data_IF_751994490551
#
_entry.id   IF_751994490551
#
_cell.length_a   1.000
_cell.length_b   1.000
_cell.length_c   1.000
_cell.angle_alpha   90.00
_cell.angle_beta   90.00
_cell.angle_gamma   90.00
#
_symmetry.space_group_name_H-M   'P 1'
#
loop_
_entity.id
_entity.type
_entity.pdbx_description
1 polymer ?
#
# COMPACT_ATOMS: atom_id res chain seq x y z
N UNK A 1 40.79 -49.38 -0.41
CA UNK A 1 39.31 -48.67 -0.80
C UNK A 1 38.74 -47.88 0.60
N UNK A 2 39.39 -46.66 0.38
CA UNK A 2 38.27 -45.99 1.86
C UNK A 2 37.18 -44.86 1.25
N UNK A 3 35.97 -44.68 2.47
CA UNK A 3 35.49 -43.49 1.95
C UNK A 3 35.53 -42.95 3.44
N UNK A 4 36.12 -41.55 2.98
CA UNK A 4 35.89 -40.36 3.90
C UNK A 4 34.71 -40.11 4.73
N UNK A 5 34.09 -40.09 5.72
CA UNK A 5 32.89 -39.26 6.30
C UNK A 5 33.37 -37.79 5.61
N UNK A 6 32.32 -37.47 5.44
CA UNK A 6 32.42 -35.38 5.42
C UNK A 6 31.41 -34.93 6.15
N UNK A 7 31.95 -34.44 7.09
CA UNK A 7 30.77 -33.62 8.07
C UNK A 7 30.81 -32.30 7.26
N UNK A 8 29.27 -31.71 6.97
CA UNK A 8 29.52 -30.64 6.74
C UNK A 8 28.22 -29.57 7.45
N UNK A 9 29.23 -28.95 8.32
CA UNK A 9 28.55 -28.19 9.27
C UNK A 9 27.16 -27.59 9.20
N UNK A 10 26.13 -27.06 8.63
CA UNK A 10 25.28 -25.81 8.66
C UNK A 10 25.52 -24.60 9.48
N UNK A 11 26.44 -23.58 9.20
CA UNK A 11 26.53 -22.47 10.10
C UNK A 11 25.27 -21.29 9.93
N UNK A 12 24.51 -21.40 10.86
CA UNK A 12 23.54 -20.82 11.11
C UNK A 12 24.31 -19.29 11.23
N UNK A 13 24.41 -18.19 10.68
CA UNK A 13 24.37 -16.77 10.45
C UNK A 13 23.30 -15.68 11.06
N UNK A 14 22.89 -15.59 12.30
CA UNK A 14 22.46 -15.05 12.84
C UNK A 14 22.74 -13.21 12.70
N UNK A 15 21.92 -12.66 12.02
CA UNK A 15 22.18 -11.48 12.21
C UNK A 15 21.49 -10.37 12.69
N UNK A 16 21.75 -9.77 14.11
CA UNK A 16 21.78 -9.15 15.10
C UNK A 16 22.14 -7.56 14.55
N UNK A 17 21.30 -6.58 14.09
CA UNK A 17 21.07 -5.21 14.48
C UNK A 17 22.82 -4.67 14.76
N UNK A 18 23.04 -3.73 14.32
CA UNK A 18 22.81 -2.20 14.74
C UNK A 18 22.90 -1.21 13.74
N UNK A 19 22.03 -0.10 13.78
CA UNK A 19 21.71 1.92 13.61
C UNK A 19 23.52 1.78 13.91
N UNK A 20 23.87 3.18 13.23
CA UNK A 20 24.81 3.71 13.70
C UNK A 20 24.49 5.05 12.69
N UNK A 21 24.05 5.85 13.21
CA UNK A 21 23.92 7.22 12.69
C UNK A 21 25.06 7.87 12.51
N UNK A 22 25.68 9.29 11.62
CA UNK A 22 26.55 9.67 11.62
C UNK A 22 26.27 11.05 10.96
N UNK A 23 26.05 11.76 11.25
CA UNK A 23 25.79 13.45 11.13
C UNK A 23 27.53 13.73 10.87
N UNK A 24 27.14 14.24 9.43
CA UNK A 24 28.76 14.92 9.56
C UNK A 24 28.41 16.44 8.17
N UNK A 25 28.15 17.39 9.09
CA UNK A 25 27.90 18.69 8.53
C UNK A 25 29.26 19.01 8.10
N UNK A 26 29.52 19.45 6.76
CA UNK A 26 30.24 20.43 6.15
C UNK A 26 30.22 21.33 4.36
N UNK A 27 29.85 22.66 4.95
CA UNK A 27 29.17 23.43 3.66
C UNK A 27 30.54 23.79 3.01
N UNK A 28 30.48 24.85 2.15
CA UNK A 28 30.28 24.70 0.61
C UNK A 28 31.45 24.44 -0.24
N UNK A 29 31.36 24.23 -1.48
CA UNK A 29 32.28 24.35 -2.53
C UNK A 29 31.89 24.80 -4.45
N UNK A 30 31.63 25.84 -4.72
CA UNK A 30 31.11 26.20 -5.68
C UNK A 30 32.48 25.96 -6.38
N UNK A 31 32.16 25.40 -7.18
CA UNK A 31 32.40 24.70 -8.50
C UNK A 31 31.40 24.68 -9.94
N UNK A 32 32.25 25.94 -10.73
CA UNK A 32 31.65 26.53 -12.18
C UNK A 32 32.35 25.02 -12.88
N UNK A 33 31.18 24.04 -13.16
CA UNK A 33 31.13 23.06 -14.20
C UNK A 33 29.58 23.03 -15.08
N UNK A 34 29.87 24.44 -16.07
CA UNK A 34 28.62 24.13 -17.42
C UNK A 34 29.15 22.77 -18.32
N UNK A 35 28.50 21.72 -17.93
CA UNK A 35 28.39 20.36 -18.62
C UNK A 35 27.56 19.57 -18.11
N UNK A 36 26.27 19.18 -17.48
CA UNK A 36 25.11 18.25 -17.67
C UNK A 36 24.27 18.66 -17.26
N UNK A 37 23.35 19.66 -18.20
CA UNK A 37 21.78 20.34 -17.43
C UNK A 37 20.91 20.64 -18.26
N UNK A 38 20.82 18.74 -18.41
CA UNK A 38 19.20 18.74 -18.99
C UNK A 38 18.31 18.05 -18.11
N UNK A 39 18.51 17.45 -16.87
CA UNK A 39 18.08 16.10 -16.21
C UNK A 39 16.91 16.90 -14.98
N UNK A 40 16.13 17.76 -15.25
CA UNK A 40 15.40 18.17 -13.88
C UNK A 40 14.52 18.67 -14.61
N UNK A 41 13.38 18.63 -14.22
CA UNK A 41 11.84 19.27 -14.80
C UNK A 41 11.52 20.92 -14.11
N UNK A 42 12.82 21.39 -13.06
CA UNK A 42 12.59 22.71 -12.39
C UNK A 42 11.72 22.97 -12.05
N UNK A 43 10.87 22.01 -10.82
CA UNK A 43 9.46 22.43 -10.42
C UNK A 43 10.16 23.48 -9.68
N UNK A 44 9.55 24.68 -9.61
CA UNK A 44 9.72 25.82 -8.79
C UNK A 44 9.23 24.92 -7.53
N UNK A 45 9.94 25.32 -6.21
CA UNK A 45 9.94 25.25 -4.34
C UNK A 45 9.69 23.57 -3.91
N UNK A 46 9.53 22.35 -5.20
CA UNK A 46 9.45 21.34 -5.44
C UNK A 46 10.92 20.59 -5.04
N UNK A 47 11.17 19.79 -3.72
CA UNK A 47 12.42 18.93 -3.91
C UNK A 47 11.93 17.55 -3.51
N UNK A 48 12.64 16.46 -4.72
CA UNK A 48 11.85 15.05 -4.93
C UNK A 48 12.22 14.39 -3.30
N UNK A 49 13.19 14.74 -3.01
CA UNK A 49 14.18 14.34 -1.41
C UNK A 49 13.48 14.52 -0.30
N UNK A 50 12.22 15.35 0.04
CA UNK A 50 12.09 16.06 1.16
C UNK A 50 11.01 14.35 2.06
N UNK A 51 11.57 14.24 3.37
CA UNK A 51 10.60 14.08 4.47
C UNK A 51 10.16 14.76 5.03
N UNK A 52 8.78 14.53 5.74
CA UNK A 52 8.29 15.00 6.89
C UNK A 52 7.99 16.94 6.74
N UNK A 53 7.43 17.46 8.03
CA UNK A 53 6.27 18.74 7.51
C UNK A 53 6.69 19.47 6.34
N UNK A 54 7.76 19.91 5.86
CA UNK A 54 7.81 20.40 4.50
C UNK A 54 6.71 19.91 3.36
N UNK A 55 6.17 18.64 3.57
CA UNK A 55 5.23 18.17 3.05
C UNK A 55 4.30 18.91 2.07
N UNK A 56 3.40 19.47 2.86
CA UNK A 56 2.60 20.30 2.06
C UNK A 56 3.26 21.52 1.20
N UNK A 57 3.78 22.29 1.82
CA UNK A 57 4.20 23.11 1.08
C UNK A 57 5.06 22.63 -0.40
N UNK A 58 5.80 21.08 -0.50
CA UNK A 58 6.18 20.81 -1.35
C UNK A 58 5.30 20.06 -2.14
N UNK A 59 4.14 19.60 -1.61
CA UNK A 59 3.12 19.07 -2.64
C UNK A 59 2.21 20.13 -2.97
N UNK A 60 2.06 20.99 -2.48
CA UNK A 60 1.48 22.75 -3.47
C UNK A 60 2.03 23.45 -4.28
N UNK A 61 3.78 23.14 -4.34
CA UNK A 61 4.32 23.52 -5.43
C UNK A 61 4.59 22.31 -6.61
N UNK A 62 4.35 20.83 -6.06
CA UNK A 62 3.70 20.11 -7.40
C UNK A 62 2.62 20.39 -8.00
N UNK A 63 1.86 20.40 -7.12
CA UNK A 63 0.44 20.42 -7.87
C UNK A 63 0.32 22.04 -8.52
N UNK A 64 0.60 23.16 -8.01
CA UNK A 64 0.49 24.36 -8.72
C UNK A 64 1.51 24.29 -10.33
N UNK A 65 2.51 23.64 -9.92
CA UNK A 65 2.93 22.79 -11.17
C UNK A 65 2.47 22.03 -12.32
N UNK A 66 2.17 21.33 -11.53
CA UNK A 66 0.85 20.53 -12.72
C UNK A 66 -0.22 20.79 -12.57
N UNK A 67 -0.96 21.79 -12.54
CA UNK A 67 -2.38 22.16 -12.50
C UNK A 67 -2.43 23.17 -12.44
N UNK A 68 -1.53 24.03 -13.09
CA UNK A 68 -1.62 25.41 -12.40
C UNK A 68 -2.61 26.60 -12.64
N UNK A 69 -3.88 26.13 -13.14
CA UNK A 69 -5.09 26.68 -13.38
C UNK A 69 -5.99 25.97 -14.14
N UNK A 70 -7.32 26.62 -13.48
CA UNK A 70 -8.50 25.56 -13.82
C UNK A 70 -9.67 25.93 -12.61
N UNK A 71 -10.91 25.12 -12.67
CA UNK A 71 -11.95 25.33 -11.89
C UNK A 71 -12.82 24.44 -11.45
N UNK A 72 -13.73 24.51 -10.69
CA UNK A 72 -14.35 23.14 -10.15
C UNK A 72 -15.75 23.92 -11.16
N UNK A 73 -16.09 22.77 -12.26
CA UNK A 73 -17.60 22.80 -12.73
C UNK A 73 -18.52 21.56 -12.80
N UNK A 74 -19.80 21.36 -12.38
CA UNK A 74 -20.53 20.61 -11.90
C UNK A 74 -19.91 19.31 -11.14
N UNK A 75 -19.47 20.01 -10.31
CA UNK A 75 -18.49 19.31 -9.17
C UNK A 75 -17.34 18.46 -9.55
N UNK A 76 -17.15 18.56 -10.60
CA UNK A 76 -15.65 18.09 -10.60
C UNK A 76 -14.38 19.37 -11.27
N UNK A 77 -13.30 19.20 -10.94
CA UNK A 77 -12.20 19.48 -11.25
C UNK A 77 -11.70 19.82 -13.02
N UNK A 78 -11.85 20.63 -13.89
CA UNK A 78 -11.76 21.26 -15.28
C UNK A 78 -10.52 22.30 -14.83
N UNK A 79 -9.64 21.46 -15.86
CA UNK A 79 -8.17 22.13 -16.06
C UNK A 79 -8.45 23.90 -17.34
N UNK A 80 -7.61 24.30 -16.68
CA UNK A 80 -8.13 25.70 -17.63
C UNK A 80 -6.87 25.59 -18.94
N UNK A 81 -6.56 26.48 -19.66
CA UNK A 81 -5.46 26.71 -20.50
C UNK A 81 -3.86 25.95 -19.97
N UNK A 82 -3.91 26.69 -19.31
CA UNK A 82 -1.96 26.85 -18.76
C UNK A 82 -1.95 24.80 -18.44
N UNK A 83 -3.09 24.45 -17.58
CA UNK A 83 -2.99 23.41 -17.22
C UNK A 83 -2.64 22.26 -18.18
N UNK A 84 -3.82 22.54 -19.15
CA UNK A 84 -3.77 21.62 -20.45
C UNK A 84 -2.55 21.97 -21.29
N UNK A 85 -1.96 22.98 -21.90
CA UNK A 85 -0.60 23.16 -22.32
C UNK A 85 0.35 22.42 -21.26
N UNK A 86 0.42 22.73 -20.01
CA UNK A 86 1.16 21.70 -19.21
C UNK A 86 1.69 20.17 -19.83
N UNK A 87 0.18 19.73 -19.45
CA UNK A 87 0.20 18.42 -20.03
C UNK A 87 0.59 17.93 -21.18
N UNK A 88 0.21 19.03 -22.55
CA UNK A 88 0.69 18.64 -23.57
C UNK A 88 1.95 18.39 -23.61
N UNK A 89 3.00 19.48 -23.27
CA UNK A 89 4.34 19.39 -23.56
C UNK A 89 4.66 18.81 -22.58
N UNK A 90 4.46 18.12 -21.15
CA UNK A 90 4.87 16.93 -20.56
C UNK A 90 4.58 15.65 -21.31
N UNK A 91 4.03 15.83 -22.12
CA UNK A 91 3.40 14.38 -23.48
C UNK A 91 4.62 14.37 -24.54
N UNK A 92 4.45 15.64 -24.87
CA UNK A 92 5.63 15.76 -26.13
C UNK A 92 6.63 15.75 -25.96
N UNK A 93 7.57 15.71 -24.80
CA UNK A 93 8.72 15.57 -23.98
C UNK A 93 9.69 14.17 -24.09
N UNK A 94 10.77 14.35 -24.90
CA UNK A 94 12.00 13.22 -24.77
C UNK A 94 12.07 13.27 -23.53
N UNK A 95 11.40 12.42 -22.59
CA UNK A 95 12.46 12.14 -21.66
C UNK A 95 13.62 10.88 -21.58
N UNK A 96 14.92 11.62 -20.52
CA UNK A 96 15.31 10.51 -19.89
C UNK A 96 14.97 10.07 -18.59
N UNK A 97 15.63 9.13 -18.24
CA UNK A 97 15.69 8.58 -17.09
C UNK A 97 14.93 9.82 -15.59
N UNK A 98 15.81 10.30 -15.34
CA UNK A 98 16.37 11.13 -14.22
C UNK A 98 15.05 11.95 -14.43
N UNK A 99 14.35 12.72 -15.53
CA UNK A 99 13.22 13.50 -15.76
C UNK A 99 11.76 12.52 -15.37
N UNK A 100 11.80 11.60 -15.31
CA UNK A 100 10.77 10.76 -15.48
C UNK A 100 10.81 10.51 -13.69
N UNK A 101 11.86 9.93 -13.39
CA UNK A 101 12.01 10.10 -12.24
C UNK A 101 11.11 11.39 -11.01
N UNK A 102 11.88 12.12 -11.30
CA UNK A 102 11.83 13.43 -10.86
C UNK A 102 9.70 13.85 -11.29
N UNK A 103 9.71 13.61 -12.42
CA UNK A 103 8.28 13.99 -12.78
C UNK A 103 7.20 12.96 -11.76
N UNK A 104 7.76 11.56 -11.71
CA UNK A 104 6.52 10.54 -10.83
C UNK A 104 7.00 10.91 -9.97
N UNK A 105 7.94 11.51 -8.70
CA UNK A 105 7.98 12.03 -7.47
C UNK A 105 7.07 13.10 -7.26
N UNK A 106 6.94 14.04 -8.32
CA UNK A 106 6.20 15.23 -7.61
C UNK A 106 4.46 14.54 -8.28
N UNK A 107 4.31 13.54 -9.22
CA UNK A 107 2.73 13.20 -9.18
C UNK A 107 2.32 12.29 -8.22
N UNK A 108 3.52 11.68 -7.15
CA UNK A 108 3.54 10.70 -6.17
C UNK A 108 3.07 11.73 -4.80
N UNK A 109 4.08 13.19 -4.83
CA UNK A 109 3.66 14.27 -4.10
C UNK A 109 2.45 14.67 -3.97
N UNK A 110 2.22 14.78 -5.09
CA UNK A 110 0.55 15.62 -5.28
C UNK A 110 -0.61 14.69 -5.05
N UNK A 111 -0.35 13.22 -5.30
CA UNK A 111 -1.54 12.50 -4.83
C UNK A 111 -1.58 12.44 -2.81
N UNK A 112 -0.73 13.23 -2.00
CA UNK A 112 -1.10 13.12 -0.78
C UNK A 112 -2.34 14.25 -0.45
N UNK A 113 -2.76 14.74 -1.55
CA UNK A 113 -3.23 16.31 -1.37
C UNK A 113 -4.92 15.88 -1.94
N UNK A 114 -4.74 14.74 -2.26
CA UNK A 114 -6.50 13.88 -2.54
C UNK A 114 -7.27 14.31 -1.72
N UNK A 115 -7.06 14.26 -0.42
CA UNK A 115 -7.48 14.23 0.87
C UNK A 115 -7.69 15.05 1.40
N UNK A 116 -7.49 16.52 1.02
CA UNK A 116 -7.20 17.76 1.53
C UNK A 116 -8.57 18.50 2.22
N UNK A 117 -8.40 19.13 2.92
CA UNK A 117 -10.02 19.79 3.64
C UNK A 117 -10.55 21.00 2.38
N UNK A 118 -9.97 21.18 1.80
CA UNK A 118 -10.22 22.50 0.90
C UNK A 118 -10.20 21.24 -0.41
N UNK A 119 -11.95 21.75 -0.94
CA UNK A 119 -12.90 20.54 -1.98
C UNK A 119 -12.10 21.09 -3.05
N UNK A 120 -11.25 22.07 -3.37
CA UNK A 120 -10.80 22.54 -4.39
C UNK A 120 -9.65 21.92 -4.91
N UNK A 121 -8.80 22.15 -3.85
CA UNK A 121 -7.29 21.17 -3.91
C UNK A 121 -7.55 20.10 -3.60
N UNK A 122 -8.48 19.02 -3.38
CA UNK A 122 -8.76 17.70 -3.06
C UNK A 122 -9.28 17.43 -4.73
N UNK A 123 -10.24 18.31 -5.34
CA UNK A 123 -10.62 17.97 -6.47
C UNK A 123 -9.50 18.06 -7.37
N UNK A 124 -8.45 18.84 -7.19
CA UNK A 124 -7.41 19.44 -8.18
C UNK A 124 -5.98 18.43 -8.96
N UNK A 125 -6.35 17.93 -7.36
CA UNK A 125 -5.13 16.64 -6.49
C UNK A 125 -5.69 15.32 -7.41
N UNK A 126 -7.02 15.26 -6.95
CA UNK A 126 -7.46 13.71 -7.75
C UNK A 126 -7.80 13.58 -9.49
N UNK A 127 -7.78 14.85 -9.81
CA UNK A 127 -8.00 14.69 -11.71
C UNK A 127 -6.30 14.89 -11.70
N UNK A 128 -5.36 15.84 -11.24
CA UNK A 128 -3.62 15.32 -11.12
C UNK A 128 -3.54 14.12 -11.41
N UNK A 129 -3.73 13.20 -10.23
CA UNK A 129 -3.52 11.68 -9.84
C UNK A 129 -4.07 11.23 -11.20
N UNK A 130 -5.36 11.45 -11.56
CA UNK A 130 -5.90 10.51 -12.70
C UNK A 130 -5.14 11.05 -13.96
N UNK A 131 -4.50 12.05 -14.63
CA UNK A 131 -3.76 12.52 -15.79
C UNK A 131 -2.20 11.91 -15.50
N UNK A 132 -1.57 11.51 -14.36
CA UNK A 132 -0.64 10.57 -13.91
C UNK A 132 -0.56 9.53 -14.31
N UNK A 133 -1.90 8.57 -13.94
CA UNK A 133 -1.72 7.40 -14.03
C UNK A 133 -1.67 7.30 -15.75
N UNK A 134 -2.86 7.99 -16.62
CA UNK A 134 -2.69 8.31 -17.79
C UNK A 134 -1.49 8.36 -18.62
N UNK A 135 -0.72 9.23 -17.76
CA UNK A 135 0.65 9.50 -18.57
C UNK A 135 1.33 7.87 -18.35
N UNK A 136 1.78 7.63 -16.87
CA UNK A 136 2.64 6.77 -17.15
C UNK A 136 2.33 5.53 -17.71
N UNK A 137 1.22 5.37 -18.20
CA UNK A 137 0.34 3.97 -18.67
C UNK A 137 0.82 4.27 -20.11
N UNK A 138 -0.04 5.43 -20.54
CA UNK A 138 0.19 5.59 -21.94
C UNK A 138 1.48 6.52 -23.07
N UNK A 139 2.19 6.86 -22.39
CA UNK A 139 3.44 7.68 -22.47
C UNK A 139 4.58 6.88 -22.41
N UNK A 140 5.09 6.20 -21.34
CA UNK A 140 5.91 5.56 -20.12
C UNK A 140 6.39 4.45 -21.27
N UNK A 141 6.86 3.70 -21.73
CA UNK A 141 6.95 2.02 -22.43
C UNK A 141 7.70 1.63 -21.05
N UNK A 142 6.99 0.82 -20.68
CA UNK A 142 7.20 -0.68 -19.91
C UNK A 142 8.77 -0.36 -19.29
N UNK A 143 9.69 -0.53 -20.67
CA UNK A 143 10.89 -0.84 -20.79
C UNK A 143 11.66 0.49 -19.56
N UNK A 144 10.86 1.60 -19.76
CA UNK A 144 11.68 2.53 -19.16
C UNK A 144 11.32 3.15 -17.85
N UNK A 145 10.34 2.13 -17.60
CA UNK A 145 10.44 2.34 -16.25
C UNK A 145 11.38 1.90 -14.97
N UNK A 146 11.98 2.94 -14.24
CA UNK A 146 13.21 2.75 -13.06
C UNK A 146 12.53 1.80 -11.94
N UNK A 147 13.42 1.35 -10.70
CA UNK A 147 13.01 1.73 -9.45
C UNK A 147 12.11 2.56 -8.85
N UNK A 148 12.78 3.75 -8.90
CA UNK A 148 12.31 5.27 -8.58
C UNK A 148 11.21 5.06 -9.15
N UNK A 149 11.14 4.70 -10.59
CA UNK A 149 9.25 5.28 -10.84
C UNK A 149 8.64 4.36 -10.65
N UNK A 150 8.52 3.22 -10.33
CA UNK A 150 7.90 2.18 -9.49
C UNK A 150 7.51 2.60 -8.19
N UNK A 151 8.47 2.97 -7.23
CA UNK A 151 8.06 3.31 -5.96
C UNK A 151 7.48 4.49 -5.55
N UNK A 152 7.80 5.58 -6.61
CA UNK A 152 6.93 6.85 -6.77
C UNK A 152 5.82 6.66 -6.84
N UNK A 153 5.42 5.51 -8.04
CA UNK A 153 4.12 5.25 -8.92
C UNK A 153 3.22 4.56 -7.49
N UNK A 154 4.31 3.86 -6.86
CA UNK A 154 3.64 3.12 -5.76
C UNK A 154 2.99 4.03 -4.82
N UNK A 155 3.57 5.03 -4.24
CA UNK A 155 3.22 6.17 -3.35
C UNK A 155 1.99 7.21 -4.04
N UNK A 156 2.12 7.13 -5.03
CA UNK A 156 0.38 7.69 -5.76
C UNK A 156 -1.01 6.60 -6.07
N UNK A 157 -0.68 5.34 -5.98
CA UNK A 157 -1.50 4.24 -5.88
C UNK A 157 -1.88 3.62 -4.51
N UNK A 158 -1.00 4.31 -3.33
CA UNK A 158 -1.41 4.11 -1.88
C UNK A 158 -2.28 4.95 -1.70
N UNK A 159 -1.92 6.18 -2.61
CA UNK A 159 -2.95 7.25 -1.83
C UNK A 159 -4.09 6.98 -2.93
N UNK A 160 -4.31 5.89 -3.36
CA UNK A 160 -5.65 5.40 -3.66
C UNK A 160 -7.06 4.41 -3.19
N UNK A 161 -6.58 4.14 -2.11
CA UNK A 161 -7.39 2.83 -1.18
C UNK A 161 -8.74 2.46 -1.85
N UNK A 162 -9.52 3.71 -1.63
CA UNK A 162 -10.68 3.34 -2.16
C UNK A 162 -10.82 2.95 -3.43
N UNK A 163 -10.49 3.18 -4.36
CA UNK A 163 -10.01 3.01 -6.18
C UNK A 163 -9.20 1.16 -6.20
N UNK A 164 -8.34 0.86 -5.07
CA UNK A 164 -7.60 -0.67 -5.31
C UNK A 164 -8.89 -1.16 -4.58
N UNK A 165 -9.25 -0.79 -3.22
CA UNK A 165 -10.18 -1.82 -2.69
C UNK A 165 -11.60 -2.30 -3.74
N UNK A 166 -11.95 -1.18 -4.43
CA UNK A 166 -12.65 -1.21 -5.40
C UNK A 166 -13.12 -1.82 -6.52
N UNK A 167 -12.46 -2.58 -7.11
CA UNK A 167 -11.69 -2.62 -8.17
C UNK A 167 -11.35 -4.22 -7.39
N UNK A 168 -10.49 -4.88 -6.60
CA UNK A 168 -10.53 -5.92 -5.58
C UNK A 168 -11.99 -6.42 -5.41
N UNK A 169 -12.80 -5.83 -5.17
CA UNK A 169 -14.27 -6.60 -5.06
C UNK A 169 -15.23 -6.93 -6.21
N UNK A 170 -14.27 -5.96 -7.12
CA UNK A 170 -15.09 -6.03 -9.02
C UNK A 170 -16.10 -4.99 -9.10
N UNK A 171 -15.31 -3.83 -8.28
CA UNK A 171 -16.00 -2.85 -8.92
C UNK A 171 -15.63 -2.32 -10.24
N UNK A 172 -16.05 -1.17 -10.53
CA UNK A 172 -14.98 -0.29 -11.75
C UNK A 172 -15.30 1.37 -11.85
N UNK A 173 -14.52 1.90 -11.97
CA UNK A 173 -13.83 3.28 -12.19
C UNK A 173 -14.36 4.08 -13.77
N UNK A 174 -14.98 2.94 -14.72
CA UNK A 174 -15.91 3.98 -15.71
C UNK A 174 -17.16 3.76 -15.23
N UNK A 175 -18.17 3.51 -14.35
CA UNK A 175 -18.89 3.94 -13.70
C UNK A 175 -18.72 5.85 -13.35
N UNK A 176 -20.02 6.21 -12.91
CA UNK A 176 -20.12 7.23 -12.28
C UNK A 176 -20.06 7.33 -10.99
N UNK A 177 -19.27 8.18 -10.44
CA UNK A 177 -19.13 8.61 -8.91
C UNK A 177 -18.65 8.31 -7.88
N UNK A 178 -18.34 6.63 -8.31
CA UNK A 178 -17.99 5.99 -6.83
C UNK A 178 -17.27 5.98 -6.26
N UNK A 179 -15.78 6.18 -6.67
CA UNK A 179 -14.59 7.13 -6.42
C UNK A 179 -14.23 8.15 -6.59
N UNK A 180 -12.84 8.62 -6.21
CA UNK A 180 -12.45 9.97 -6.14
C UNK A 180 -12.18 9.82 -7.72
N UNK A 181 -11.95 8.58 -8.45
CA UNK A 181 -11.33 8.75 -9.83
C UNK A 181 -12.19 7.83 -10.86
N UNK A 182 -13.40 8.22 -10.31
CA UNK A 182 -14.48 7.70 -10.75
C UNK A 182 -14.72 8.30 -12.41
N UNK A 183 -14.90 8.01 -13.59
CA UNK A 183 -14.53 8.49 -15.00
C UNK A 183 -13.62 9.65 -14.98
N UNK A 184 -12.57 9.14 -14.78
CA UNK A 184 -11.34 10.16 -14.93
C UNK A 184 -10.17 9.10 -15.69
N UNK A 185 -10.07 7.79 -14.69
CA UNK A 185 -9.40 6.58 -14.96
C UNK A 185 -10.43 5.60 -15.70
N UNK A 186 -9.96 4.43 -16.64
CA UNK A 186 -10.47 3.18 -16.46
C UNK A 186 -9.99 2.28 -16.21
N UNK A 187 -11.01 1.38 -15.82
CA UNK A 187 -10.03 -0.03 -15.08
C UNK A 187 -8.90 -0.28 -14.97
N UNK A 188 -8.62 -0.98 -17.02
CA UNK A 188 -7.52 -0.92 -17.53
C UNK A 188 -6.43 0.15 -17.22
N UNK A 189 -6.69 1.21 -17.30
CA UNK A 189 -5.35 2.37 -16.97
C UNK A 189 -4.74 1.88 -15.28
N UNK A 190 -6.11 1.58 -14.72
CA UNK A 190 -5.39 1.62 -13.22
C UNK A 190 -4.45 0.28 -12.68
N UNK A 191 -5.39 -0.55 -13.33
CA UNK A 191 -4.98 -1.57 -13.16
C UNK A 191 -3.36 -1.66 -14.27
N UNK A 192 -3.37 -1.44 -15.07
CA UNK A 192 -1.72 -1.39 -16.23
C UNK A 192 -0.72 -0.77 -15.19
N UNK A 193 -1.57 0.20 -14.56
CA UNK A 193 -0.31 1.07 -13.71
C UNK A 193 0.01 0.50 -11.91
N UNK A 194 -1.08 -0.35 -11.70
CA UNK A 194 -0.73 -1.61 -10.73
C UNK A 194 0.50 -2.64 -11.12
N UNK A 195 0.03 -3.18 -12.56
CA UNK A 195 0.80 -4.57 -13.34
C UNK A 195 2.46 -3.99 -13.48
N UNK A 196 2.51 -2.73 -13.87
CA UNK A 196 3.61 -2.09 -14.32
C UNK A 196 4.90 -1.66 -13.36
N UNK A 197 4.58 -1.57 -11.81
CA UNK A 197 5.07 -1.35 -10.66
C UNK A 197 5.16 -2.71 -9.96
N UNK A 198 4.26 -3.61 -9.64
CA UNK A 198 3.79 -4.22 -8.40
C UNK A 198 5.43 -5.50 -8.77
N UNK A 199 6.09 -5.47 -9.71
CA UNK A 199 7.37 -6.25 -9.84
C UNK A 199 8.38 -6.29 -8.84
N UNK A 200 8.29 -4.67 -8.50
CA UNK A 200 9.15 -4.01 -7.75
C UNK A 200 8.92 -4.19 -5.80
N UNK A 201 9.49 -4.78 -5.51
CA UNK A 201 9.37 -5.06 -4.14
C UNK A 201 9.03 -4.45 -2.73
N UNK A 202 9.85 -3.05 -3.25
CA UNK A 202 9.32 -1.61 -2.55
C UNK A 202 8.24 -1.40 -2.36
N UNK A 203 7.68 -1.22 -4.20
CA UNK A 203 6.51 -0.59 -4.30
C UNK A 203 5.33 -1.54 -3.94
N UNK A 204 5.63 -3.41 -3.86
CA UNK A 204 4.81 -4.13 -3.66
C UNK A 204 4.04 -3.75 -1.96
N UNK A 205 5.30 -3.47 -0.85
CA UNK A 205 5.69 -3.30 0.33
C UNK A 205 4.64 -1.93 0.49
N UNK A 206 4.70 -0.95 -0.43
CA UNK A 206 3.88 0.21 -0.06
C UNK A 206 2.33 0.14 -0.12
N UNK A 207 2.01 -0.52 -1.45
CA UNK A 207 0.79 -1.07 -1.60
C UNK A 207 -0.03 -1.73 -0.68
N UNK A 208 0.86 -2.81 -0.32
CA UNK A 208 0.07 -3.56 0.98
C UNK A 208 0.54 -3.15 2.37
N UNK A 209 0.92 -2.37 2.94
CA UNK A 209 1.07 -1.77 3.98
C UNK A 209 -0.13 -0.32 3.64
N UNK A 210 -0.10 0.44 2.81
CA UNK A 210 -1.36 1.14 2.47
C UNK A 210 -2.27 0.67 2.84
N UNK A 211 -2.75 -0.31 1.78
CA UNK A 211 -4.25 -1.11 1.93
C UNK A 211 -4.06 -2.08 3.23
N UNK A 212 -3.14 -2.28 4.38
CA UNK A 212 -3.53 -2.57 5.55
C UNK A 212 -4.01 -1.49 6.16
N UNK A 213 -3.16 0.02 6.51
CA UNK A 213 -3.82 0.85 7.06
C UNK A 213 -4.90 1.13 7.01
N UNK A 214 -5.55 1.38 6.05
CA UNK A 214 -6.52 1.73 5.25
C UNK A 214 -7.82 0.85 5.38
N UNK A 215 -7.14 -0.84 5.80
CA UNK A 215 -8.35 -2.02 6.26
C UNK A 215 -8.45 -1.61 7.59
N UNK A 216 -7.70 -1.44 8.32
CA UNK A 216 -7.93 -1.20 10.10
C UNK A 216 -8.22 0.29 10.10
N UNK A 217 -7.82 1.18 9.52
CA UNK A 217 -8.49 2.28 9.78
C UNK A 217 -10.58 2.23 9.69
N UNK A 218 -10.97 1.33 8.11
CA UNK A 218 -12.25 1.07 8.23
C UNK A 218 -12.81 0.25 9.48
N UNK A 219 -11.74 -0.58 10.09
CA UNK A 219 -12.18 -1.77 11.45
C UNK A 219 -12.43 -0.51 12.30
N UNK A 220 -11.40 0.33 12.83
CA UNK A 220 -11.82 1.30 14.06
C UNK A 220 -12.98 1.81 13.87
N UNK A 221 -13.09 2.58 12.52
CA UNK A 221 -14.56 3.45 12.32
C UNK A 221 -15.91 2.45 12.40
N UNK A 222 -15.87 1.51 12.01
CA UNK A 222 -17.17 0.42 11.49
C UNK A 222 -17.40 -0.14 13.05
N UNK A 223 -16.24 -1.04 13.91
CA UNK A 223 -16.69 -1.83 14.24
C UNK A 223 -17.85 -1.14 15.74
N UNK A 224 -17.23 0.41 16.70
CA UNK A 224 -17.76 0.45 17.72
C UNK A 224 -19.31 0.99 17.45
N UNK A 225 -19.93 0.95 16.00
CA UNK A 225 -21.14 1.41 16.09
C UNK A 225 -21.68 0.18 15.24
N UNK A 226 -21.24 -0.91 15.09
CA UNK A 226 -21.67 -2.45 14.26
C UNK A 226 -23.01 -2.94 15.26
N UNK A 227 -23.97 -3.11 14.79
CA UNK A 227 -25.47 -3.85 15.08
C UNK A 227 -25.10 -5.13 15.29
N UNK A 228 -24.11 -6.02 14.73
CA UNK A 228 -23.64 -7.04 14.66
C UNK A 228 -22.33 -7.43 14.35
N UNK A 229 -21.89 -6.52 15.45
CA UNK A 229 -20.57 -6.85 15.61
C UNK A 229 -19.45 -8.08 15.01
N UNK A 230 -19.97 -9.65 15.19
CA UNK A 230 -19.54 -10.64 14.86
C UNK A 230 -18.92 -10.50 13.35
N UNK A 231 -20.19 -10.54 12.45
CA UNK A 231 -20.69 -10.70 11.03
C UNK A 231 -20.11 -8.67 10.37
N UNK A 232 -19.69 -7.85 11.20
CA UNK A 232 -19.14 -6.37 10.70
C UNK A 232 -17.51 -7.17 10.79
N UNK A 233 -17.23 -7.34 11.37
CA UNK A 233 -15.64 -7.89 11.51
C UNK A 233 -15.29 -8.82 10.75
N UNK A 234 -16.17 -10.12 10.70
CA UNK A 234 -16.09 -11.14 9.07
C UNK A 234 -15.89 -10.00 8.06
N UNK A 235 -17.12 -9.62 7.73
CA UNK A 235 -17.04 -8.69 6.52
C UNK A 235 -15.75 -7.90 6.30
N UNK A 236 -15.20 -7.46 7.49
CA UNK A 236 -14.07 -6.16 6.85
C UNK A 236 -13.16 -7.04 6.95
N UNK A 237 -12.91 -7.92 7.56
CA UNK A 237 -11.05 -9.02 6.89
C UNK A 237 -11.37 -9.95 5.88
N UNK A 238 -13.16 -10.23 5.63
CA UNK A 238 -12.86 -10.52 4.27
C UNK A 238 -12.45 -9.56 3.18
N UNK A 239 -12.88 -8.02 3.46
CA UNK A 239 -12.19 -7.48 2.21
C UNK A 239 -10.86 -6.75 2.64
N UNK A 240 -10.16 -7.07 3.59
CA UNK A 240 -8.95 -6.75 3.74
C UNK A 240 -8.44 -7.79 3.27
N UNK A 241 -8.84 -8.91 2.83
CA UNK A 241 -8.05 -10.39 2.59
C UNK A 241 -8.47 -10.52 1.09
N UNK A 242 -9.67 -9.70 0.23
CA UNK A 242 -9.60 -9.94 -0.79
C UNK A 242 -8.83 -8.48 -1.56
N UNK A 243 -8.61 -7.34 -0.69
CA UNK A 243 -7.15 -6.40 -1.86
C UNK A 243 -6.19 -7.11 -1.52
N UNK A 244 -5.69 -7.79 -0.47
CA UNK A 244 -4.54 -8.37 -0.51
C UNK A 244 -4.45 -9.49 -1.72
N UNK A 245 -5.11 -10.34 -1.44
CA UNK A 245 -5.44 -10.90 -2.57
C UNK A 245 -5.28 -10.19 -3.85
N UNK A 246 -5.55 -9.35 -4.01
CA UNK A 246 -6.18 -8.63 -6.13
C UNK A 246 -4.53 -8.25 -6.04
N UNK A 247 -3.90 -7.38 -5.08
CA UNK A 247 -2.60 -7.35 -5.43
C UNK A 247 -1.36 -8.43 -5.61
N UNK A 248 -1.85 -9.62 -4.63
CA UNK A 248 -1.14 -10.64 -5.24
C UNK A 248 -1.39 -11.27 -6.82
N UNK A 249 -2.11 -11.31 -6.97
CA UNK A 249 -2.66 -12.38 -8.36
C UNK A 249 -2.28 -11.12 -9.59
N UNK A 250 -2.38 -9.61 -9.55
CA UNK A 250 -2.07 -8.46 -10.27
C UNK A 250 0.24 -9.18 -10.21
N UNK A 251 0.59 -9.10 -9.26
CA UNK A 251 1.99 -9.46 -9.16
C UNK A 251 2.09 -10.77 -9.86
N UNK A 252 1.90 -11.90 -9.40
CA UNK A 252 1.57 -13.23 -10.26
C UNK A 252 1.17 -12.95 -11.71
N UNK A 253 0.46 -12.49 -12.12
CA UNK A 253 0.14 -11.84 -13.74
C UNK A 253 1.08 -10.79 -14.24
N UNK A 254 1.65 -10.32 -13.64
CA UNK A 254 3.16 -9.32 -13.76
C UNK A 254 4.90 -10.49 -14.18
N UNK A 255 4.40 -11.53 -13.10
CA UNK A 255 5.43 -12.76 -13.10
C UNK A 255 5.13 -13.84 -14.05
N UNK A 256 4.45 -13.18 -15.26
CA UNK A 256 4.20 -14.39 -16.67
C UNK A 256 3.31 -15.59 -15.99
N UNK A 257 2.88 -15.47 -14.67
CA UNK A 257 2.33 -17.25 -14.10
C UNK A 257 3.37 -17.74 -13.57
N UNK A 258 4.57 -17.05 -13.65
CA UNK A 258 5.36 -17.95 -12.68
C UNK A 258 5.04 -17.79 -11.31
N UNK A 259 5.15 -18.32 -9.95
CA UNK A 259 5.12 -18.11 -8.60
C UNK A 259 5.67 -16.33 -8.35
N UNK A 260 5.39 -15.40 -8.09
CA UNK A 260 5.94 -14.16 -7.73
C UNK A 260 5.99 -14.22 -6.00
N UNK A 261 7.59 -14.02 -5.81
CA UNK A 261 7.88 -14.05 -4.83
C UNK A 261 7.47 -11.95 -4.11
N UNK A 262 7.66 -11.63 -4.58
CA UNK A 262 6.90 -10.05 -4.45
C UNK A 262 6.42 -10.00 -3.22
N UNK A 263 4.76 -10.49 -3.44
CA UNK A 263 4.40 -10.59 -1.87
C UNK A 263 4.33 -11.81 -1.33
N UNK A 264 4.57 -11.81 0.16
CA UNK A 264 4.48 -13.14 1.22
C UNK A 264 3.30 -13.42 1.14
N UNK A 265 2.35 -14.38 0.27
CA UNK A 265 1.33 -14.23 0.36
C UNK A 265 0.85 -15.18 2.33
N UNK A 266 1.74 -16.26 2.43
CA UNK A 266 1.62 -16.79 3.81
C UNK A 266 2.09 -15.86 4.95
N UNK A 267 2.57 -14.81 4.72
CA UNK A 267 3.11 -14.09 6.09
C UNK A 267 2.20 -12.93 6.30
N UNK A 268 1.40 -12.58 4.93
CA UNK A 268 0.04 -11.64 4.83
C UNK A 268 -1.42 -12.32 5.33
N UNK A 269 -0.90 -13.16 5.25
CA UNK A 269 -2.17 -13.79 5.80
C UNK A 269 -2.72 -14.57 7.51
N UNK A 270 -1.09 -14.38 7.56
CA UNK A 270 -0.28 -14.58 8.81
C UNK A 270 -0.82 -13.61 9.69
N UNK A 271 -0.60 -12.05 9.40
CA UNK A 271 -1.01 -10.67 9.42
C UNK A 271 -1.78 -10.81 10.17
N UNK A 272 -3.30 -11.08 8.91
CA UNK A 272 -4.55 -10.86 9.02
C UNK A 272 -5.10 -11.46 9.62
N UNK A 273 -4.52 -12.66 9.63
CA UNK A 273 -5.96 -13.58 11.10
C UNK A 273 -5.21 -13.22 12.52
N UNK A 274 -3.79 -13.07 12.82
CA UNK A 274 -3.77 -12.62 14.38
C UNK A 274 -3.87 -10.99 14.29
N UNK A 275 -3.98 -10.41 13.40
CA UNK A 275 -5.06 -9.01 13.48
C UNK A 275 -5.98 -9.47 14.07
N UNK A 276 -7.08 -10.17 13.27
CA UNK A 276 -8.27 -10.11 13.08
C UNK A 276 -8.83 -10.77 14.67
N UNK A 277 -7.94 -11.95 14.88
CA UNK A 277 -7.55 -12.43 16.24
C UNK A 277 -7.81 -11.80 17.74
N UNK A 278 -7.06 -10.32 17.30
CA UNK A 278 -6.66 -9.53 18.21
C UNK A 278 -8.14 -8.35 18.22
N UNK A 279 -8.48 -8.08 17.17
CA UNK A 279 -9.68 -6.99 17.25
C UNK A 279 -10.99 -7.85 18.02
N UNK A 280 -11.30 -9.01 18.00
CA UNK A 280 -12.54 -10.02 17.66
C UNK A 280 -12.02 -10.44 19.38
N UNK A 281 -10.98 -10.63 19.86
CA UNK A 281 -10.95 -9.84 21.59
C UNK A 281 -11.33 -8.66 21.94
N UNK A 282 -10.48 -8.33 21.38
CA UNK A 282 -11.09 -6.04 21.48
C UNK A 282 -12.31 -5.90 22.01
N UNK A 283 -13.15 -6.57 20.85
CA UNK A 283 -14.70 -6.36 20.61
C UNK A 283 -15.50 -7.61 21.65
N UNK A 284 -15.03 -8.49 22.35
CA UNK A 284 -15.57 -9.44 23.10
C UNK A 284 -16.20 -10.34 22.49
N UNK A 285 -15.42 -10.52 21.34
CA UNK A 285 -16.16 -12.17 20.61
C UNK A 285 -15.78 -13.14 20.67
N UNK A 286 -14.51 -13.26 21.42
CA UNK A 286 -14.25 -14.43 21.79
C UNK A 286 -14.67 -14.98 22.66
N UNK A 287 -14.66 -16.63 22.96
CA UNK A 287 -15.26 -17.29 24.52
C UNK A 287 -14.39 -17.20 25.45
N UNK A 288 -14.66 -17.13 26.39
CA UNK A 288 -13.51 -17.44 27.75
C UNK A 288 -12.70 -18.32 27.62
N UNK A 289 -13.18 -19.07 27.45
CA UNK A 289 -11.96 -20.38 27.51
C UNK A 289 -10.98 -20.00 26.47
N UNK A 290 -11.03 -19.55 25.37
CA UNK A 290 -10.14 -18.83 24.59
C UNK A 290 -9.00 -17.54 25.31
N UNK A 291 -9.60 -16.83 26.05
CA UNK A 291 -8.97 -15.61 26.85
C UNK A 291 -8.37 -16.99 27.68
N UNK A 292 -8.98 -17.66 28.69
CA UNK A 292 -8.17 -18.20 29.72
C UNK A 292 -7.00 -19.21 28.95
N UNK A 293 -6.81 -19.24 27.44
CA UNK A 293 -5.94 -20.15 26.87
C UNK A 293 -4.67 -19.13 26.64
N UNK A 294 -5.15 -17.74 26.52
CA UNK A 294 -4.19 -16.60 26.33
C UNK A 294 -3.32 -16.29 27.33
N UNK A 295 -4.05 -16.83 28.71
CA UNK A 295 -3.15 -17.11 30.48
C UNK A 295 -2.49 -17.73 30.06
N UNK A 296 -2.52 -19.39 29.71
CA UNK A 296 -2.29 -20.42 30.43
C UNK A 296 -1.47 -21.49 29.30
N UNK A 297 -1.91 -21.01 28.12
CA UNK A 297 -1.53 -22.28 26.98
C UNK A 297 -0.36 -21.85 26.45
N UNK A 298 0.68 -20.90 26.91
CA UNK A 298 2.04 -21.06 26.95
C UNK A 298 2.85 -21.53 27.95
N UNK A 299 2.74 -23.15 27.45
CA UNK A 299 2.96 -24.25 28.21
C UNK A 299 3.20 -24.01 29.72
N UNK A 300 1.53 -23.43 30.25
CA UNK A 300 1.93 -23.41 31.90
C UNK A 300 1.62 -21.82 32.07
N UNK A 301 1.99 -20.82 31.18
CA UNK A 301 1.84 -19.55 31.15
C UNK A 301 1.41 -18.53 30.33
N UNK A 302 1.53 -17.09 29.99
CA UNK A 302 0.63 -16.76 29.68
C UNK A 302 1.34 -16.64 28.38
N UNK A 303 0.88 -16.25 26.87
CA UNK A 303 1.11 -15.55 25.82
C UNK A 303 1.76 -14.12 26.00
N UNK A 304 3.45 -13.92 25.08
CA UNK A 304 3.58 -12.28 25.33
C UNK A 304 2.88 -11.18 25.52
N UNK A 305 1.97 -11.73 23.97
CA UNK A 305 0.96 -10.29 23.72
C UNK A 305 -0.44 -10.52 25.04
N UNK A 306 -0.83 -11.72 25.80
CA UNK A 306 -1.53 -10.97 26.88
C UNK A 306 -1.22 -10.13 27.85
N UNK A 307 -1.99 -9.37 28.60
CA UNK A 307 -1.93 -8.09 29.68
C UNK A 307 -3.29 -8.06 30.58
N UNK A 308 -3.05 -7.50 31.42
CA UNK A 308 -4.16 -6.82 32.24
C UNK A 308 -3.83 -5.38 32.46
N UNK A 309 -5.17 -5.00 31.97
CA UNK A 309 -5.70 -3.36 32.10
C UNK A 309 -6.48 -3.50 33.09
N UNK A 310 -6.86 -2.73 33.82
CA UNK A 310 -8.02 -2.52 34.78
C UNK A 310 -8.58 -3.81 35.82
N UNK A 311 -7.40 -4.88 35.33
CA UNK A 311 -8.02 -5.89 36.08
C UNK A 311 -8.94 -7.01 35.07
N UNK A 312 -9.03 -6.44 33.61
CA UNK A 312 -9.44 -6.89 32.56
C UNK A 312 -8.68 -7.34 31.55
N UNK A 313 -8.98 -8.97 31.21
CA UNK A 313 -7.89 -9.72 30.36
C UNK A 313 -7.93 -8.88 29.13
N UNK A 314 -6.10 -8.43 28.52
CA UNK A 314 -6.44 -7.57 27.57
C UNK A 314 -5.33 -8.84 26.36
N UNK A 315 -6.20 -8.53 24.64
CA UNK A 315 -5.09 -9.42 24.20
C UNK A 315 -4.06 -7.39 23.58
N UNK A 316 -2.65 -7.99 23.53
CA UNK A 316 -2.20 -6.61 22.78
C UNK A 316 -1.67 -6.90 21.31
N UNK A 317 -1.40 -5.66 20.60
CA UNK A 317 -0.56 -6.47 19.40
C UNK A 317 0.02 -5.15 18.87
N UNK A 318 1.50 -5.46 18.41
CA UNK A 318 2.47 -3.99 17.63
C UNK A 318 1.53 -3.77 16.91
N UNK A 319 1.34 -2.27 16.76
CA UNK A 319 0.99 -1.64 15.32
C UNK A 319 2.04 -0.97 14.45
N UNK A 320 2.98 -1.19 13.26
CA UNK A 320 1.75 -2.00 12.94
C UNK A 320 2.23 -3.76 13.03
N UNK A 321 1.31 -4.67 12.76
CA UNK A 321 1.78 -6.17 13.01
C UNK A 321 3.20 -7.06 12.30
N UNK A 322 3.73 -7.31 12.76
CA UNK A 322 4.85 -8.14 11.64
C UNK A 322 4.57 -9.55 11.79
N UNK A 323 4.64 -10.35 10.35
CA UNK A 323 4.66 -11.54 10.87
C UNK A 323 5.57 -12.33 11.42
N UNK A 324 6.31 -11.98 12.21
CA UNK A 324 7.25 -12.32 13.28
C UNK A 324 6.48 -12.31 14.75
N UNK A 325 5.82 -11.38 14.51
CA UNK A 325 4.75 -11.06 15.96
C UNK A 325 3.43 -11.88 15.72
N UNK A 326 3.25 -12.25 14.18
CA UNK A 326 1.99 -13.02 14.37
C UNK A 326 2.12 -13.98 14.85
N UNK A 327 3.00 -15.19 14.95
CA UNK A 327 3.07 -16.61 14.77
C UNK A 327 2.96 -16.71 16.08
N UNK A 328 2.86 -15.61 17.49
CA UNK A 328 2.46 -16.19 18.89
C UNK A 328 0.71 -16.54 18.73
N UNK A 329 0.02 -15.89 18.13
CA UNK A 329 -1.14 -15.40 17.77
C UNK A 329 -1.60 -17.30 16.95
N UNK A 330 -1.07 -17.66 16.05
CA UNK A 330 -1.37 -18.38 15.20
C UNK A 330 -1.36 -20.03 16.03
N UNK A 331 0.22 -19.51 17.47
CA UNK A 331 -0.17 -20.89 17.99
C UNK A 331 -1.18 -20.71 19.17
N UNK A 332 -1.47 -19.68 19.40
CA UNK A 332 -2.53 -19.63 20.09
C UNK A 332 -4.25 -20.27 19.52
N UNK A 333 -4.57 -19.97 18.68
CA UNK A 333 -5.45 -20.52 17.84
C UNK A 333 -5.52 -21.66 17.49
N UNK A 334 -4.62 -22.34 17.42
CA UNK A 334 -4.24 -23.88 17.35
C UNK A 334 -4.67 -24.61 18.75
N UNK A 335 -4.29 -23.95 19.90
CA UNK A 335 -5.03 -24.17 21.21
C UNK A 335 -6.39 -24.57 21.84
N UNK A 336 -7.05 -23.77 21.49
CA UNK A 336 -8.45 -22.93 21.08
C UNK A 336 -9.44 -23.99 20.45
N UNK A 337 -10.48 -23.65 20.28
CA UNK A 337 -11.73 -24.06 19.72
C UNK A 337 -12.95 -23.00 19.55
N UNK A 338 -12.73 -21.78 18.84
CA UNK A 338 -13.31 -20.62 18.58
C UNK A 338 -14.12 -20.57 17.43
N UNK A 339 -15.16 -20.52 17.53
CA UNK A 339 -16.16 -20.03 16.09
C UNK A 339 -16.05 -19.01 15.62
N UNK A 340 -15.58 -18.08 16.33
CA UNK A 340 -15.03 -16.47 15.59
C UNK A 340 -14.11 -16.55 15.31
N UNK A 341 -12.41 -17.42 15.81
CA UNK A 341 -11.63 -17.58 14.93
C UNK A 341 -11.90 -17.84 13.69
N UNK A 342 -12.24 -19.43 13.65
CA UNK A 342 -12.69 -20.36 12.67
C UNK A 342 -13.58 -19.53 11.76
N UNK A 343 -14.32 -18.59 11.78
CA UNK A 343 -14.75 -17.85 10.54
C UNK A 343 -14.21 -16.81 10.09
N UNK A 344 -13.42 -15.86 11.05
CA UNK A 344 -12.06 -15.31 10.95
C UNK A 344 -11.27 -15.51 9.50
N UNK A 345 -10.58 -17.33 9.97
CA UNK A 345 -10.34 -17.69 8.82
C UNK A 345 -10.31 -18.08 7.53
N UNK A 346 -12.12 -18.60 7.55
CA UNK A 346 -12.47 -19.04 6.92
C UNK A 346 -12.75 -17.68 5.71
N UNK A 347 -13.62 -16.19 6.29
CA UNK A 347 -13.42 -15.37 5.68
C UNK A 347 -12.47 -14.67 5.01
N UNK A 348 -11.08 -14.75 5.49
CA UNK A 348 -9.96 -13.99 4.86
C UNK A 348 -9.48 -15.17 3.98
N UNK A 349 -9.53 -16.14 4.09
CA UNK A 349 -9.10 -17.51 2.72
C UNK A 349 -10.19 -17.46 1.60
N UNK A 350 -11.38 -16.80 1.79
CA UNK A 350 -12.53 -16.94 1.17
C UNK A 350 -11.84 -15.36 0.13
N UNK A 351 -12.09 -14.31 1.38
CA UNK A 351 -11.57 -12.89 0.76
C UNK A 351 -10.29 -13.15 -0.42
N UNK A 352 -8.92 -13.54 0.26
CA UNK A 352 -8.01 -13.66 -0.67
C UNK A 352 -8.13 -14.22 -1.79
N UNK A 353 -8.91 -15.50 -2.22
CA UNK A 353 -9.12 -16.19 -3.20
C UNK A 353 -10.33 -15.37 -4.57
N UNK A 354 -10.90 -14.55 -3.64
CA UNK A 354 -11.57 -13.64 -4.97
C UNK A 354 -10.86 -12.74 -5.38
N UNK A 355 -10.22 -12.34 -4.47
CA UNK A 355 -9.47 -10.71 -4.76
C UNK A 355 -8.30 -11.28 -5.59
N UNK A 356 -7.46 -12.69 -5.58
CA UNK A 356 -6.44 -13.12 -6.37
C UNK A 356 -7.63 -13.39 -7.75
N UNK A 357 -8.39 -14.09 -7.84
CA UNK A 357 -8.70 -14.25 -9.10
C UNK A 357 -9.29 -13.00 -9.94
N UNK A 358 -9.82 -11.75 -9.15
CA UNK A 358 -9.98 -10.32 -9.63
C UNK A 358 -8.63 -10.02 -10.19
N UNK A 359 -7.79 -10.09 -9.73
CA UNK A 359 -6.38 -9.65 -9.90
C UNK A 359 -5.58 -10.27 -11.16
N UNK A 360 -6.30 -11.65 -10.91
CA UNK A 360 -5.20 -12.57 -12.03
C UNK A 360 -6.22 -11.76 -13.30
N UNK A 361 -7.25 -11.56 -13.67
CA UNK A 361 -8.28 -11.28 -14.57
C UNK A 361 -8.12 -9.57 -15.33
N UNK A 362 -7.34 -9.13 -14.33
CA UNK A 362 -7.19 -7.72 -14.25
C UNK A 362 -6.79 -7.32 -16.31
N UNK A 363 -7.57 -6.19 -16.60
CA UNK A 363 -7.30 -5.93 -18.47
C UNK A 363 -6.29 -4.79 -18.38
N UNK A 364 -4.86 -5.99 -18.65
CA UNK A 364 -3.43 -4.46 -18.25
C UNK A 364 -2.84 -4.53 -20.18
N UNK A 365 -2.65 -3.60 -19.75
CA UNK A 365 -1.66 -3.15 -21.32
C UNK A 365 -0.04 -3.58 -21.17
N UNK A 366 0.47 -4.42 -21.58
CA UNK A 366 1.51 -5.60 -21.42
C UNK A 366 2.78 -4.62 -22.62
#
# INVERSE_FOLDING_TARGET
MRPTIRETALRRRHLTASLLVLLLVCAPLVGCSLGADQSGLDIPGFNPGATGSSDQANAQAALEYLSPDGEISDGRWVPGEMTTERWEALTDRDWGPAGLEELTAAMATVSTMRTDQDEQTAAKATWTVARSIEFAVDQVPIKDYTDAMKQNLAILLANCPDEIAGLASGGSLEGSSVYGLSGLVTDAQFETALYRIIDDEHAADTLVTAMLSYHHDQIDAEMPTATSPEATLLGLYQSAAQTMGYLDGIAELRADEAASDTINTDDMNRVLRAQGYVDAAKYGLLNEATIEAAVTGNNGGPFSFYDEVDGQPTITAPNPMTPDAAHEYIRWDQLVEDATMDDLDVEINTGHSLGYTSGHAAEVVR
#
